data_IF_737606174511
#
_entry.id   IF_737606174511
#
_cell.length_a   1.000
_cell.length_b   1.000
_cell.length_c   1.000
_cell.angle_alpha   90.00
_cell.angle_beta   90.00
_cell.angle_gamma   90.00
#
_symmetry.space_group_name_H-M   'P 1'
#
loop_
_entity.id
_entity.type
_entity.pdbx_description
1 polymer ?
#
# COMPACT_ATOMS: atom_id res chain seq x y z
N UNK A 1 -13.57 -19.77 5.82
CA UNK A 1 -12.26 -20.15 5.08
C UNK A 1 -11.81 -21.48 6.13
N UNK A 2 -11.77 -22.46 5.23
CA UNK A 2 -11.62 -23.84 5.78
C UNK A 2 -10.54 -24.26 6.41
N UNK A 3 -9.40 -22.98 6.91
CA UNK A 3 -8.16 -23.46 7.92
C UNK A 3 -7.26 -23.56 6.80
N UNK A 4 -7.61 -23.32 5.64
CA UNK A 4 -6.47 -23.33 4.26
C UNK A 4 -5.80 -21.80 4.24
N UNK A 5 -4.84 -21.65 4.59
CA UNK A 5 -4.65 -20.80 4.67
C UNK A 5 -4.01 -19.52 2.99
N UNK A 6 -5.15 -18.72 2.55
CA UNK A 6 -4.92 -17.93 1.43
C UNK A 6 -4.28 -17.24 1.68
N UNK A 7 -3.23 -16.79 0.74
CA UNK A 7 -1.88 -15.89 0.23
C UNK A 7 -1.85 -14.59 -0.12
N UNK A 8 -2.43 -13.25 0.22
CA UNK A 8 -2.40 -11.96 0.08
C UNK A 8 -1.46 -11.27 -0.51
N UNK A 9 -1.27 -10.85 -1.57
CA UNK A 9 0.06 -10.06 -1.88
C UNK A 9 -0.22 -9.03 -2.75
N UNK A 10 0.55 -7.80 -3.10
CA UNK A 10 0.62 -7.21 -4.08
C UNK A 10 1.70 -7.66 -5.16
N UNK A 11 1.02 -7.88 -6.44
CA UNK A 11 2.12 -8.17 -7.61
C UNK A 11 3.30 -6.92 -8.14
N UNK A 12 3.75 -7.61 -8.83
CA UNK A 12 5.06 -6.87 -9.51
C UNK A 12 4.39 -5.33 -10.22
N UNK A 13 3.05 -5.63 -10.76
CA UNK A 13 2.36 -4.51 -11.30
C UNK A 13 1.20 -3.59 -10.39
N UNK A 14 1.35 -4.08 -9.05
CA UNK A 14 0.65 -3.49 -7.94
C UNK A 14 -0.92 -3.58 -7.87
N UNK A 15 -0.90 -5.20 -8.61
CA UNK A 15 -2.77 -5.17 -8.38
C UNK A 15 -2.42 -6.51 -7.21
N UNK A 16 -4.02 -6.41 -6.71
CA UNK A 16 -4.01 -7.08 -5.17
C UNK A 16 -4.01 -8.10 -5.88
N UNK A 17 -3.54 -9.66 -5.14
CA UNK A 17 -3.82 -10.79 -5.51
C UNK A 17 -4.15 -12.01 -4.25
N UNK A 18 -4.95 -12.83 -4.36
CA UNK A 18 -4.98 -13.77 -3.45
C UNK A 18 -5.05 -15.39 -3.98
N UNK A 19 -3.83 -15.83 -3.36
CA UNK A 19 -3.66 -17.38 -3.97
C UNK A 19 -4.46 -18.24 -3.16
N UNK A 20 -4.94 -19.09 -3.16
CA UNK A 20 -5.38 -20.64 -2.42
C UNK A 20 -3.93 -20.68 -2.08
N UNK A 21 -3.97 -21.76 -1.10
CA UNK A 21 -3.07 -22.46 -0.23
C UNK A 21 -2.15 -23.60 -1.10
N UNK A 22 -3.05 -23.85 -2.26
CA UNK A 22 -1.98 -24.80 -3.50
C UNK A 22 -1.42 -23.89 -4.53
N UNK A 23 -1.83 -22.56 -4.28
CA UNK A 23 -0.85 -21.59 -5.32
C UNK A 23 -1.94 -21.39 -6.73
N UNK A 24 -3.17 -21.55 -6.59
CA UNK A 24 -4.11 -21.48 -7.65
C UNK A 24 -4.64 -19.65 -7.57
N UNK A 25 -3.77 -18.86 -8.27
CA UNK A 25 -5.11 -17.51 -8.31
C UNK A 25 -6.42 -17.66 -8.04
N UNK A 26 -6.71 -17.34 -7.18
CA UNK A 26 -8.40 -16.85 -6.76
C UNK A 26 -8.67 -15.94 -7.48
N UNK A 27 -8.23 -14.51 -7.02
CA UNK A 27 -8.90 -12.81 -7.21
C UNK A 27 -8.02 -12.31 -7.21
N UNK A 28 -8.12 -11.13 -8.34
CA UNK A 28 -7.35 -9.88 -9.00
C UNK A 28 -7.67 -9.06 -8.79
N UNK A 29 -7.68 -7.92 -8.37
CA UNK A 29 -8.21 -6.77 -8.26
C UNK A 29 -8.21 -5.89 -9.54
N UNK A 30 -8.98 -5.44 -9.75
CA UNK A 30 -9.35 -4.26 -11.09
C UNK A 30 -8.34 -2.77 -10.75
N UNK A 31 -8.50 -2.29 -9.00
CA UNK A 31 -7.60 -1.27 -8.54
C UNK A 31 -6.26 -1.66 -8.82
N UNK A 32 -5.57 -0.64 -8.95
CA UNK A 32 -4.45 -0.21 -8.90
C UNK A 32 -3.77 0.59 -7.50
N UNK A 33 -2.73 -0.44 -6.88
CA UNK A 33 -2.27 0.60 -5.60
C UNK A 33 -1.18 0.55 -5.68
N UNK A 34 -0.24 0.69 -6.85
CA UNK A 34 1.22 1.12 -6.61
C UNK A 34 1.52 2.88 -6.23
N UNK A 35 2.70 3.17 -7.27
CA UNK A 35 2.81 4.74 -6.96
C UNK A 35 3.49 5.24 -6.03
N UNK A 36 3.74 4.41 -4.88
CA UNK A 36 4.88 4.90 -3.92
C UNK A 36 6.31 5.09 -4.92
N UNK A 37 6.41 6.52 -4.52
CA UNK A 37 7.94 7.45 -5.38
C UNK A 37 8.64 6.81 -4.61
N UNK A 38 8.76 6.14 -3.08
CA UNK A 38 9.84 5.83 -2.70
C UNK A 38 10.75 4.25 -3.05
N UNK A 39 11.88 4.05 -3.41
CA UNK A 39 12.97 2.67 -3.63
C UNK A 39 13.16 2.37 -2.29
N UNK A 40 13.38 0.79 -2.10
CA UNK A 40 14.39 0.41 -1.39
C UNK A 40 15.75 0.14 -1.97
N UNK A 41 16.78 0.78 -1.19
CA UNK A 41 18.10 0.29 -1.83
C UNK A 41 18.57 -1.35 -1.49
N UNK A 42 19.12 -2.10 -2.40
CA UNK A 42 19.12 -3.38 -2.10
C UNK A 42 20.82 -3.82 -1.97
N UNK A 43 21.21 -2.44 -1.77
CA UNK A 43 23.03 -3.09 -1.40
C UNK A 43 23.75 -3.36 -2.36
N UNK A 44 24.49 -4.62 -2.65
CA UNK A 44 25.29 -5.37 -3.65
C UNK A 44 24.75 -6.56 -3.96
N UNK A 45 24.75 -6.73 -5.15
CA UNK A 45 24.24 -7.98 -6.01
C UNK A 45 25.01 -8.93 -6.88
N UNK A 46 25.67 -9.97 -6.38
CA UNK A 46 27.20 -10.53 -7.06
C UNK A 46 26.19 -11.67 -8.09
N UNK A 47 27.14 -11.14 -9.47
CA UNK A 47 26.52 -12.17 -10.18
C UNK A 47 26.98 -13.41 -10.58
N UNK A 48 27.06 -14.35 -11.66
CA UNK A 48 26.91 -15.68 -11.09
C UNK A 48 28.44 -15.80 -11.95
N UNK A 49 29.53 -15.10 -11.71
CA UNK A 49 30.34 -14.89 -12.25
C UNK A 49 31.57 -14.66 -11.07
N UNK A 50 30.62 -13.94 -9.82
CA UNK A 50 31.48 -13.84 -8.71
C UNK A 50 32.03 -11.85 -8.51
N UNK A 51 31.12 -11.04 -9.57
CA UNK A 51 31.33 -9.96 -9.48
C UNK A 51 30.24 -9.38 -9.16
N UNK A 52 31.03 -8.60 -7.97
CA UNK A 52 29.61 -7.83 -6.80
C UNK A 52 29.57 -6.33 -7.85
N UNK A 53 28.60 -6.31 -8.13
CA UNK A 53 27.93 -4.82 -8.60
C UNK A 53 27.05 -4.16 -7.23
N UNK A 54 26.76 -2.37 -7.27
CA UNK A 54 25.61 -2.05 -6.48
C UNK A 54 24.44 -2.50 -7.79
N UNK A 55 23.24 -2.89 -6.63
CA UNK A 55 22.05 -3.52 -6.69
C UNK A 55 21.25 -2.33 -7.38
N UNK A 56 20.46 -2.42 -8.18
CA UNK A 56 19.34 -1.41 -8.59
C UNK A 56 18.48 -1.66 -7.42
N UNK A 57 18.52 -0.07 -7.03
CA UNK A 57 16.87 0.19 -6.20
C UNK A 57 15.51 -0.23 -6.39
N UNK A 58 14.87 -0.88 -5.41
CA UNK A 58 13.49 -1.92 -5.72
C UNK A 58 12.33 -0.59 -5.64
N UNK A 59 11.67 -0.85 -6.29
CA UNK A 59 10.29 -0.04 -5.88
C UNK A 59 9.70 -0.43 -4.63
N UNK A 60 8.95 0.27 -3.64
CA UNK A 60 8.55 0.48 -2.38
C UNK A 60 7.15 -0.50 -2.93
N UNK A 61 6.91 -1.25 -2.13
CA UNK A 61 5.18 -1.70 -2.51
C UNK A 61 3.67 -0.99 -1.64
N UNK A 62 4.22 -0.51 -0.83
CA UNK A 62 3.13 -0.42 -0.09
C UNK A 62 2.92 -1.45 1.62
N UNK A 63 3.01 -1.36 2.58
CA UNK A 63 2.37 -1.95 3.65
C UNK A 63 0.99 -2.24 3.34
N UNK A 64 0.68 -3.97 3.32
CA UNK A 64 -0.75 -4.58 3.46
C UNK A 64 -0.76 -4.33 5.11
N UNK A 65 -1.62 -4.49 5.95
CA UNK A 65 -2.22 -4.44 7.09
C UNK A 65 -3.30 -5.16 7.50
N UNK A 66 -3.42 -6.60 7.94
CA UNK A 66 -4.35 -6.66 8.16
C UNK A 66 -4.84 -6.58 9.38
N UNK A 67 -6.53 -6.42 9.75
CA UNK A 67 -6.85 -5.69 10.99
C UNK A 67 -8.28 -6.34 11.02
N UNK A 68 -8.61 -6.56 12.39
CA UNK A 68 -9.35 -7.71 13.01
C UNK A 68 -11.06 -6.83 14.06
N UNK A 69 -11.61 -6.54 13.77
CA UNK A 69 -12.89 -5.83 14.62
C UNK A 69 -13.74 -6.63 15.01
N UNK A 70 -13.74 -7.16 15.90
CA UNK A 70 -14.87 -8.43 16.53
C UNK A 70 -14.73 -9.99 15.35
N UNK A 71 -15.55 -10.28 14.55
CA UNK A 71 -15.58 -12.04 14.35
C UNK A 71 -15.07 -11.40 12.66
N UNK A 72 -15.22 -9.57 12.49
CA UNK A 72 -15.30 -9.28 10.17
C UNK A 72 -13.57 -8.78 10.60
N UNK A 73 -12.79 -9.37 9.40
CA UNK A 73 -11.96 -8.72 9.12
C UNK A 73 -11.80 -8.03 8.07
N UNK A 74 -10.48 -7.10 7.66
CA UNK A 74 -10.76 -5.68 7.08
C UNK A 74 -8.48 -6.34 6.41
N UNK A 75 -8.84 -5.64 5.20
CA UNK A 75 -6.83 -4.91 4.79
C UNK A 75 -7.17 -3.68 4.38
N UNK A 76 -6.38 -3.56 4.98
CA UNK A 76 -6.03 -1.69 4.67
C UNK A 76 -4.61 -1.74 3.75
N UNK A 77 -4.33 -0.76 3.18
CA UNK A 77 -3.31 -0.16 1.96
C UNK A 77 -3.54 0.81 1.33
N UNK A 78 -1.96 1.15 1.43
CA UNK A 78 -2.38 2.96 0.69
C UNK A 78 -3.04 2.97 -0.96
N UNK A 79 -3.27 4.08 -1.27
CA UNK A 79 -3.17 4.41 -2.68
C UNK A 79 -3.07 5.47 -3.21
N UNK A 80 -2.30 5.57 -3.78
CA UNK A 80 -1.35 6.92 -4.53
C UNK A 80 -1.91 7.70 -5.89
N UNK A 81 -2.43 8.53 -6.14
CA UNK A 81 -3.51 8.87 -7.41
C UNK A 81 -2.19 9.89 -8.01
N UNK A 82 -2.52 9.92 -9.64
CA UNK A 82 -1.56 10.74 -10.26
C UNK A 82 -2.26 11.72 -11.09
N UNK A 83 -0.81 12.98 -10.98
CA UNK A 83 -1.92 13.59 -12.56
C UNK A 83 -0.61 13.35 -13.81
N UNK A 84 -1.36 13.43 -15.08
CA UNK A 84 -1.20 13.48 -16.35
C UNK A 84 -0.65 12.10 -16.82
N UNK A 85 -0.64 12.33 -18.10
CA UNK A 85 -0.48 10.63 -18.80
C UNK A 85 0.67 10.82 -19.85
N UNK A 86 1.08 9.82 -20.13
CA UNK A 86 2.91 9.14 -20.83
C UNK A 86 3.82 10.13 -21.03
N UNK A 87 4.18 11.64 -20.88
CA UNK A 87 4.95 12.42 -21.04
C UNK A 87 6.22 12.54 -19.94
N UNK A 88 5.87 12.18 -18.78
CA UNK A 88 6.75 12.43 -17.56
C UNK A 88 7.14 10.60 -16.76
N UNK A 89 6.95 9.93 -17.65
CA UNK A 89 6.73 8.22 -17.52
C UNK A 89 8.00 7.69 -16.74
N UNK A 90 9.19 8.88 -16.20
CA UNK A 90 10.27 8.46 -15.69
C UNK A 90 9.81 9.19 -14.06
N UNK A 91 9.35 10.21 -13.74
CA UNK A 91 8.57 10.80 -12.13
C UNK A 91 7.66 10.11 -12.00
N UNK A 92 7.10 9.39 -10.88
CA UNK A 92 6.29 9.03 -10.14
C UNK A 92 5.72 10.50 -9.09
N UNK A 93 5.15 11.55 -9.81
CA UNK A 93 4.04 12.28 -8.99
C UNK A 93 3.08 12.04 -8.48
N UNK A 94 2.82 12.10 -7.26
CA UNK A 94 1.59 11.96 -6.40
C UNK A 94 0.87 13.20 -5.76
N UNK A 95 -0.26 13.64 -6.57
CA UNK A 95 -1.00 14.50 -5.78
C UNK A 95 -1.10 14.10 -4.88
N UNK A 96 -2.23 13.04 -4.77
CA UNK A 96 -2.86 12.95 -3.71
C UNK A 96 -2.88 11.23 -3.18
N UNK A 97 -3.41 11.37 -2.06
CA UNK A 97 -3.15 9.87 -1.64
C UNK A 97 -4.30 9.20 -0.67
N UNK A 98 -4.87 8.35 -0.80
CA UNK A 98 -6.15 7.75 0.19
C UNK A 98 -5.43 6.11 0.73
N UNK A 99 -6.33 6.06 1.68
CA UNK A 99 -6.24 5.10 2.52
C UNK A 99 -7.07 3.78 2.04
N UNK A 100 -7.09 3.03 1.31
CA UNK A 100 -8.41 2.11 1.38
C UNK A 100 -8.60 1.23 2.30
N UNK A 101 -9.59 0.75 2.90
CA UNK A 101 -10.31 -0.59 3.47
C UNK A 101 -11.07 -1.48 2.63
N UNK A 102 -10.36 -2.51 3.03
CA UNK A 102 -11.42 -3.71 2.00
C UNK A 102 -11.91 -4.82 3.08
N UNK A 103 -12.87 -4.86 3.32
CA UNK A 103 -13.66 -6.04 4.10
C UNK A 103 -13.09 -7.44 3.50
N UNK A 104 -13.00 -8.30 3.92
CA UNK A 104 -12.81 -9.76 3.80
C UNK A 104 -13.38 -10.89 3.58
N UNK A 105 -14.14 -11.09 2.66
CA UNK A 105 -15.60 -12.04 2.87
C UNK A 105 -14.82 -13.42 2.36
N UNK A 106 -16.06 -14.41 2.15
CA UNK A 106 -15.56 -15.87 1.69
C UNK A 106 -15.35 -15.45 0.07
N UNK A 107 -16.32 -14.65 -0.62
CA UNK A 107 -16.78 -14.45 -2.01
C UNK A 107 -15.09 -13.53 -2.32
N UNK A 108 -14.78 -13.09 -1.66
CA UNK A 108 -13.27 -11.81 -1.78
C UNK A 108 -13.02 -11.04 -1.05
N UNK A 109 -12.82 -9.98 -1.70
CA UNK A 109 -12.62 -8.53 -1.19
C UNK A 109 -13.53 -7.77 -1.42
N UNK A 110 -14.28 -6.52 -0.80
CA UNK A 110 -15.12 -5.75 -0.78
C UNK A 110 -14.52 -4.56 -0.42
N UNK A 111 -14.62 -3.42 -1.50
CA UNK A 111 -14.24 -2.03 -0.89
C UNK A 111 -15.31 -1.31 -0.05
N UNK A 112 -14.58 -1.63 1.27
CA UNK A 112 -16.40 -0.90 2.64
C UNK A 112 -15.81 0.72 2.25
N UNK A 113 -14.52 0.93 2.46
CA UNK A 113 -14.25 2.66 2.88
C UNK A 113 -12.52 3.20 1.99
N UNK A 114 -12.64 4.53 1.77
CA UNK A 114 -11.61 4.73 1.28
C UNK A 114 -11.50 6.37 1.93
N UNK A 115 -10.33 6.60 2.34
CA UNK A 115 -10.25 8.24 3.31
C UNK A 115 -10.22 9.35 2.15
N UNK A 116 -11.15 10.13 2.47
CA UNK A 116 -11.11 11.48 1.73
C UNK A 116 -9.17 10.99 1.19
N UNK A 117 -9.04 11.85 0.16
CA UNK A 117 -8.14 12.39 -0.85
C UNK A 117 -7.14 13.41 0.07
N UNK A 118 -6.01 12.66 0.25
CA UNK A 118 -4.95 13.96 1.30
C UNK A 118 -4.01 13.88 0.35
N UNK A 119 -3.46 15.26 0.15
CA UNK A 119 -2.09 15.77 -0.56
C UNK A 119 -0.88 15.08 -0.33
N UNK A 120 -0.19 14.83 -1.54
CA UNK A 120 1.09 13.98 -1.22
C UNK A 120 0.95 12.48 -1.14
N UNK A 121 2.57 11.68 -1.65
CA UNK A 121 2.20 10.33 -1.01
C UNK A 121 1.78 9.45 0.36
N UNK A 122 1.10 8.70 -0.04
CA UNK A 122 1.16 8.23 1.59
C UNK A 122 2.44 7.21 2.23
N UNK A 123 2.68 8.15 3.10
CA UNK A 123 4.48 7.50 3.36
C UNK A 123 4.17 6.68 4.57
N UNK A 124 3.47 6.16 5.68
CA UNK A 124 3.32 5.65 6.36
C UNK A 124 1.78 5.62 6.96
N UNK A 125 1.08 4.16 7.30
CA UNK A 125 -0.35 4.40 8.48
C UNK A 125 0.00 3.18 9.85
N UNK A 126 -0.85 3.80 10.52
CA UNK A 126 -0.83 2.78 11.68
C UNK A 126 -2.54 2.40 11.87
N UNK A 127 -3.02 1.53 12.30
CA UNK A 127 -4.10 1.04 13.17
C UNK A 127 -3.88 0.93 14.48
N UNK A 128 -4.46 1.37 15.58
CA UNK A 128 -4.33 1.47 16.92
C UNK A 128 -5.99 0.81 17.68
N UNK A 129 -5.87 0.09 18.49
CA UNK A 129 -7.06 -0.07 19.37
C UNK A 129 -7.68 0.68 20.43
N UNK A 130 -8.33 1.63 20.07
CA UNK A 130 -8.58 2.32 21.59
C UNK A 130 -9.22 1.41 22.54
N UNK A 131 -9.17 1.74 24.06
CA UNK A 131 -9.58 1.16 25.10
C UNK A 131 -11.06 0.98 25.79
N UNK A 132 -11.71 2.00 24.65
CA UNK A 132 -13.08 2.53 25.05
C UNK A 132 -13.87 1.95 23.25
N UNK A 133 -14.48 1.21 23.87
CA UNK A 133 -16.00 0.98 22.68
C UNK A 133 -15.59 0.37 21.53
N UNK A 134 -14.39 -0.62 21.41
CA UNK A 134 -13.71 -1.22 20.08
C UNK A 134 -13.85 -0.42 18.82
N UNK A 135 -13.70 0.81 19.30
CA UNK A 135 -13.14 1.71 18.54
C UNK A 135 -11.88 1.90 17.87
N UNK A 136 -11.67 1.80 16.41
CA UNK A 136 -9.71 2.07 16.27
C UNK A 136 -9.49 3.47 15.96
N UNK A 137 -8.29 3.60 16.19
CA UNK A 137 -7.56 5.23 15.40
C UNK A 137 -6.82 4.48 14.42
N UNK A 138 -6.83 5.49 13.60
CA UNK A 138 -6.05 5.39 12.19
C UNK A 138 -5.50 6.50 12.08
N UNK A 139 -3.81 6.02 12.49
CA UNK A 139 -2.71 7.25 12.22
C UNK A 139 -2.22 7.34 10.82
N UNK A 140 -2.42 8.53 9.47
CA UNK A 140 -1.57 8.51 8.36
C UNK A 140 -1.05 9.32 8.23
N UNK A 141 -0.05 9.39 7.52
CA UNK A 141 1.32 10.19 6.87
C UNK A 141 1.47 10.13 5.88
N UNK A 142 1.13 11.63 5.30
CA UNK A 142 1.61 11.26 3.51
C UNK A 142 2.64 12.50 4.01
N UNK A 143 3.63 13.13 2.73
CA UNK A 143 4.67 13.57 2.25
C UNK A 143 4.06 14.28 0.95
N UNK A 144 4.24 15.63 0.92
CA UNK A 144 4.70 16.59 -0.12
C UNK A 144 6.10 16.92 -0.14
N UNK A 145 6.02 16.42 -1.61
CA UNK A 145 7.68 16.83 -2.07
C UNK A 145 7.26 18.00 -2.62
N UNK A 146 8.08 19.50 -2.40
CA UNK A 146 8.46 20.56 -2.86
C UNK A 146 8.86 20.90 -4.18
N UNK A 147 9.35 19.86 -4.70
CA UNK A 147 10.46 19.79 -6.14
C UNK A 147 11.36 20.20 -5.65
N UNK A 148 11.99 21.17 -6.86
CA UNK A 148 13.50 21.46 -7.23
C UNK A 148 13.91 22.72 -5.92
N UNK A 149 12.65 23.24 -5.79
CA UNK A 149 13.26 24.45 -4.73
C UNK A 149 11.98 25.14 -3.67
N UNK A 150 11.45 23.77 -3.71
CA UNK A 150 10.27 23.90 -2.51
C UNK A 150 10.50 23.01 -1.34
N UNK A 151 9.77 23.21 -0.16
CA UNK A 151 10.24 22.55 1.43
C UNK A 151 9.39 21.21 1.38
N UNK A 152 10.09 20.36 1.35
CA UNK A 152 8.98 18.82 1.56
C UNK A 152 8.36 19.05 3.16
N UNK A 153 6.78 18.77 2.71
CA UNK A 153 5.24 18.83 3.99
C UNK A 153 5.37 17.60 4.29
N UNK A 154 5.42 17.12 5.78
CA UNK A 154 4.65 15.83 6.00
C UNK A 154 3.52 16.25 6.82
N UNK A 155 1.93 15.83 6.57
CA UNK A 155 0.86 15.73 7.37
C UNK A 155 0.64 14.58 8.29
N UNK A 156 0.38 14.79 9.30
CA UNK A 156 -0.50 13.38 9.75
C UNK A 156 -1.72 13.95 9.92
N UNK A 157 -2.60 12.43 9.25
CA UNK A 157 -4.26 12.54 9.73
C UNK A 157 -4.54 11.53 10.49
N UNK A 158 -5.80 11.78 11.80
CA UNK A 158 -6.00 10.70 12.10
C UNK A 158 -7.44 10.71 11.90
N UNK A 159 -8.21 9.77 12.14
CA UNK A 159 -9.17 8.89 11.78
C UNK A 159 -9.80 8.33 12.79
N UNK A 160 -11.28 8.48 13.45
CA UNK A 160 -11.41 7.40 14.00
C UNK A 160 -12.27 6.53 13.49
N UNK A 161 -12.16 4.74 13.20
CA UNK A 161 -12.95 3.85 12.82
C UNK A 161 -13.64 3.05 13.50
#
# INVERSE_FOLDING_TARGET
>A
MDGVVDTIVLDKEYHLRVYSGSGRLLVKSNDYYGHDPRLIDVGVKEDIEGIVQQGEPVPFKGRLLFVTKGEDRFLFLPKNHRIGGSLLARMVLVEDSSLVILGISREGFEKLFETKKQRGYLAAYQVMDLPENQKKRVHMATVEEGGLTGRTISTVYTYEW
#
